data_IF_815095812437
#
_entry.id   IF_815095812437
#
_cell.length_a   1.000
_cell.length_b   1.000
_cell.length_c   1.000
_cell.angle_alpha   90.00
_cell.angle_beta   90.00
_cell.angle_gamma   90.00
#
_symmetry.space_group_name_H-M   'P 1'
#
loop_
_entity.id
_entity.type
_entity.pdbx_description
1 polymer ?
#
# COMPACT_ATOMS: atom_id res chain seq x y z
N UNK A 1 14.41 32.13 19.16
CA UNK A 1 14.07 31.25 17.98
C UNK A 1 14.14 30.12 18.16
N UNK A 2 12.73 29.53 18.41
CA UNK A 2 12.00 28.38 18.26
C UNK A 2 12.94 27.41 17.28
N UNK A 3 13.93 26.39 17.56
CA UNK A 3 14.24 25.46 16.86
C UNK A 3 13.36 24.09 16.34
N UNK A 4 12.15 24.75 15.85
CA UNK A 4 11.23 23.41 15.28
C UNK A 4 12.45 22.59 14.59
N UNK A 5 12.53 21.13 15.40
CA UNK A 5 12.89 20.06 15.07
C UNK A 5 12.32 19.71 13.56
N UNK A 6 13.15 19.94 12.67
CA UNK A 6 12.76 19.68 10.86
C UNK A 6 12.29 18.14 10.92
N UNK A 7 10.93 17.86 11.01
CA UNK A 7 10.63 16.22 10.67
C UNK A 7 11.42 15.83 9.74
N UNK A 8 11.79 14.59 10.29
CA UNK A 8 12.95 13.54 9.09
C UNK A 8 12.50 13.11 8.49
N UNK A 9 12.35 12.94 7.19
CA UNK A 9 11.45 12.26 6.05
C UNK A 9 11.72 11.17 5.94
N UNK A 10 11.70 9.68 5.86
CA UNK A 10 11.70 8.56 6.09
C UNK A 10 12.25 8.65 4.38
N UNK A 11 13.25 7.81 4.13
CA UNK A 11 13.90 7.33 2.81
C UNK A 11 13.86 6.34 2.50
N UNK A 12 14.13 5.70 1.16
CA UNK A 12 14.63 4.58 1.21
C UNK A 12 16.02 3.78 2.08
N UNK A 13 16.86 4.81 2.34
CA UNK A 13 18.19 4.33 2.66
C UNK A 13 17.57 4.41 4.29
N UNK A 14 17.11 5.20 4.75
CA UNK A 14 16.41 4.70 6.13
C UNK A 14 15.17 3.28 6.36
N UNK A 15 14.75 3.14 5.53
CA UNK A 15 14.11 1.34 5.79
C UNK A 15 15.20 0.32 5.99
N UNK A 16 16.03 0.49 4.66
CA UNK A 16 16.80 -0.30 4.50
C UNK A 16 18.15 -0.77 6.04
N UNK A 17 18.43 0.50 6.34
CA UNK A 17 18.69 0.77 7.93
C UNK A 17 17.85 0.00 9.02
N UNK A 18 16.36 0.70 9.01
CA UNK A 18 15.32 -0.25 9.81
C UNK A 18 15.66 -2.23 9.96
N UNK A 19 15.82 -2.09 8.72
CA UNK A 19 15.64 -3.84 8.71
C UNK A 19 17.00 -4.00 9.05
N UNK A 20 18.34 -3.74 9.10
CA UNK A 20 19.91 -3.75 9.55
C UNK A 20 19.60 -3.77 11.29
N UNK A 21 19.22 -2.94 11.48
CA UNK A 21 18.26 -2.96 12.68
C UNK A 21 17.60 -4.01 13.70
N UNK A 22 17.01 -4.72 12.97
CA UNK A 22 15.85 -5.85 13.24
C UNK A 22 14.66 -4.59 13.90
N UNK A 23 14.70 -3.19 13.06
CA UNK A 23 13.41 -2.45 13.53
C UNK A 23 11.79 -2.89 12.59
N UNK A 24 11.14 -3.26 12.47
CA UNK A 24 10.07 -3.35 12.20
C UNK A 24 9.50 -1.96 11.76
N UNK A 25 8.93 -2.24 10.24
CA UNK A 25 8.98 -1.12 8.96
C UNK A 25 6.91 -1.45 9.27
N UNK A 26 6.14 -0.03 9.26
CA UNK A 26 5.35 0.31 9.27
C UNK A 26 4.94 0.43 8.13
N UNK A 27 3.88 0.30 7.70
CA UNK A 27 2.90 0.09 6.52
C UNK A 27 1.35 0.48 6.42
N UNK A 28 0.66 1.07 5.89
CA UNK A 28 -0.64 1.38 5.93
C UNK A 28 -0.99 1.93 4.28
N UNK A 29 -2.27 1.56 4.02
CA UNK A 29 -2.77 2.66 2.42
C UNK A 29 -3.53 3.46 2.75
N UNK A 30 -3.37 4.35 2.16
CA UNK A 30 -4.15 5.51 2.45
C UNK A 30 -4.96 6.44 0.87
N UNK A 31 -5.78 7.21 1.03
CA UNK A 31 -5.90 7.30 -0.63
C UNK A 31 -7.01 8.90 -0.86
N UNK A 32 -6.76 9.54 0.48
CA UNK A 32 -7.39 11.16 0.60
C UNK A 32 -6.42 11.65 1.38
N UNK A 33 -6.43 13.07 1.68
CA UNK A 33 -5.68 13.99 2.20
C UNK A 33 -5.86 13.39 3.58
N UNK A 34 -7.31 13.89 3.92
CA UNK A 34 -7.47 13.77 5.66
C UNK A 34 -6.82 12.70 6.11
N UNK A 35 -7.08 11.02 5.56
CA UNK A 35 -6.26 9.90 6.15
C UNK A 35 -5.26 9.77 6.31
N UNK A 36 -4.51 10.57 5.21
CA UNK A 36 -3.07 10.53 5.13
C UNK A 36 -2.34 10.97 6.37
N UNK A 37 -3.00 12.76 6.48
CA UNK A 37 -2.70 13.38 7.47
C UNK A 37 -2.58 12.56 8.92
N UNK A 38 -3.56 12.01 9.05
CA UNK A 38 -4.10 11.44 10.37
C UNK A 38 -3.27 10.15 10.60
N UNK A 39 -2.79 9.58 9.49
CA UNK A 39 -1.64 8.06 9.87
C UNK A 39 -0.27 8.67 9.14
N UNK A 40 0.11 10.02 8.91
CA UNK A 40 1.26 10.09 9.13
C UNK A 40 1.36 10.96 10.47
N UNK A 41 0.76 11.92 10.71
CA UNK A 41 0.68 12.63 11.99
C UNK A 41 0.73 11.01 13.48
N UNK A 42 0.40 9.76 13.04
CA UNK A 42 0.60 8.42 13.96
C UNK A 42 1.92 8.17 13.79
N UNK A 43 2.85 8.65 12.62
CA UNK A 43 3.93 8.47 12.67
C UNK A 43 4.36 6.86 11.97
N UNK A 44 3.47 6.45 10.93
CA UNK A 44 3.48 5.44 9.80
C UNK A 44 4.85 5.76 9.00
N UNK A 45 5.76 4.10 8.83
CA UNK A 45 7.10 5.00 8.07
C UNK A 45 6.46 4.47 6.58
N UNK A 46 5.46 3.72 6.47
CA UNK A 46 5.49 3.96 4.34
C UNK A 46 3.77 4.22 4.38
N UNK A 47 3.61 5.18 3.51
CA UNK A 47 1.90 5.16 2.97
C UNK A 47 1.85 4.55 2.18
N UNK A 48 1.54 3.53 1.33
CA UNK A 48 1.03 3.30 0.39
C UNK A 48 -0.54 3.75 -0.52
N UNK A 49 -0.08 4.03 -1.56
CA UNK A 49 -1.70 4.68 -2.56
C UNK A 49 -1.68 3.46 -2.97
N UNK A 50 -2.65 2.17 -2.85
CA UNK A 50 -3.01 1.62 -3.09
C UNK A 50 -3.61 1.13 -4.43
N UNK A 51 -3.65 -0.07 -5.05
CA UNK A 51 -5.34 -0.08 -6.51
C UNK A 51 -6.38 -0.54 -5.62
N UNK A 52 -5.74 -1.19 -4.58
CA UNK A 52 -6.80 -1.11 -3.26
C UNK A 52 -8.45 -0.31 -3.38
N UNK A 53 -7.86 0.67 -3.95
CA UNK A 53 -8.95 1.90 -3.97
C UNK A 53 -9.96 1.78 -4.78
N UNK A 54 -9.37 0.85 -5.68
CA UNK A 54 -10.49 0.27 -6.28
C UNK A 54 -11.97 -0.13 -5.78
N UNK A 55 -11.61 -0.90 -4.69
CA UNK A 55 -12.27 -1.86 -4.30
C UNK A 55 -13.10 -1.16 -3.29
N UNK A 56 -12.43 -0.04 -1.77
CA UNK A 56 -12.36 0.59 -0.85
C UNK A 56 -13.02 1.76 -0.77
N UNK A 57 -12.95 1.92 -2.37
CA UNK A 57 -13.15 3.60 -2.88
C UNK A 57 -14.34 3.90 -3.60
N UNK A 58 -14.11 2.76 -4.71
CA UNK A 58 -14.95 3.14 -5.93
C UNK A 58 -15.56 1.80 -6.04
N UNK A 59 -15.73 1.12 -5.11
CA UNK A 59 -16.64 -0.17 -4.95
C UNK A 59 -16.69 -1.46 -5.96
N UNK A 60 -15.35 -1.45 -6.81
CA UNK A 60 -15.06 -2.12 -7.80
C UNK A 60 -14.86 -3.72 -7.07
N UNK A 61 -15.51 -5.43 -7.71
CA UNK A 61 -14.76 -6.22 -7.24
C UNK A 61 -13.64 -6.69 -7.33
N UNK A 62 -12.57 -6.10 -7.95
CA UNK A 62 -11.55 -6.24 -8.11
C UNK A 62 -10.63 -5.23 -8.36
N UNK A 63 -9.36 -4.90 -8.57
CA UNK A 63 -8.17 -4.02 -8.26
C UNK A 63 -8.47 -3.46 -9.87
N UNK A 64 -8.89 -4.14 -11.11
CA UNK A 64 -8.52 -4.30 -12.45
C UNK A 64 -9.30 -2.81 -12.55
N UNK A 65 -10.23 -2.28 -12.97
CA UNK A 65 -10.61 -1.33 -13.25
C UNK A 65 -10.10 -0.03 -13.42
N UNK A 66 -9.31 0.21 -11.90
CA UNK A 66 -8.86 1.60 -11.40
C UNK A 66 -7.88 2.01 -12.44
N UNK A 67 -8.30 3.29 -13.20
CA UNK A 67 -7.04 3.73 -14.35
C UNK A 67 -5.60 4.30 -13.55
N UNK A 68 -5.01 5.37 -13.98
CA UNK A 68 -3.52 5.93 -14.24
C UNK A 68 -3.88 7.02 -13.73
N UNK A 69 -4.67 7.75 -14.12
CA UNK A 69 -5.40 8.97 -13.81
C UNK A 69 -5.71 8.97 -12.55
N UNK A 70 -6.77 7.75 -12.03
CA UNK A 70 -7.39 7.80 -10.68
C UNK A 70 -6.31 7.91 -9.54
N UNK A 71 -5.18 7.08 -9.94
CA UNK A 71 -4.06 6.57 -9.13
C UNK A 71 -3.19 7.69 -8.84
N UNK A 72 -3.05 8.45 -9.73
CA UNK A 72 -2.59 10.17 -10.12
C UNK A 72 -3.33 10.94 -8.83
N UNK A 73 -4.67 10.71 -9.15
CA UNK A 73 -5.39 11.53 -8.25
C UNK A 73 -5.27 11.73 -7.01
N UNK A 74 -5.84 10.18 -6.29
CA UNK A 74 -5.79 9.96 -4.93
C UNK A 74 -4.08 10.21 -4.46
N UNK A 75 -3.05 9.62 -4.93
CA UNK A 75 -1.39 9.77 -4.72
C UNK A 75 -1.03 11.07 -4.56
N UNK A 76 -2.07 12.27 -5.53
CA UNK A 76 -1.88 13.77 -5.25
C UNK A 76 -2.72 14.05 -3.63
N UNK A 77 -3.53 13.57 -3.51
CA UNK A 77 -4.36 13.93 -2.37
C UNK A 77 -3.67 13.33 -0.76
N UNK A 78 -2.97 12.20 -1.21
CA UNK A 78 -2.21 11.99 0.04
C UNK A 78 -0.97 12.58 0.21
N UNK A 79 -0.22 12.50 -0.58
CA UNK A 79 1.33 13.42 -0.93
C UNK A 79 0.86 15.16 -0.29
N UNK A 80 -0.07 15.57 -0.11
CA UNK A 80 -0.46 16.73 0.41
C UNK A 80 -0.76 16.69 1.66
N UNK A 81 -1.27 15.22 2.05
CA UNK A 81 -1.80 15.45 3.62
C UNK A 81 -0.38 14.67 4.35
N UNK A 82 0.59 14.57 3.58
CA UNK A 82 2.54 13.82 4.46
C UNK A 82 3.06 14.49 4.60
N UNK A 83 3.84 14.50 6.06
CA UNK A 83 5.20 15.15 6.28
C UNK A 83 6.19 14.61 6.14
N UNK A 84 6.08 13.20 6.44
CA UNK A 84 7.32 12.35 7.10
C UNK A 84 7.41 11.04 6.42
N UNK A 85 6.03 10.29 6.10
CA UNK A 85 6.15 9.05 5.59
C UNK A 85 6.51 9.11 4.42
N UNK A 86 7.09 7.51 3.81
CA UNK A 86 7.37 7.83 2.43
C UNK A 86 6.58 7.26 1.82
N UNK A 87 5.80 7.91 0.69
CA UNK A 87 4.61 7.83 -0.14
C UNK A 87 4.99 6.85 -1.90
N UNK A 88 4.51 5.83 -1.33
CA UNK A 88 4.26 4.43 -2.48
C UNK A 88 3.00 4.79 -3.34
N UNK A 89 3.42 4.95 -4.52
CA UNK A 89 2.20 4.68 -5.50
C UNK A 89 1.99 3.17 -6.16
N UNK A 90 0.91 3.06 -6.25
CA UNK A 90 0.59 1.36 -7.14
C UNK A 90 0.30 1.61 -8.49
N UNK A 91 1.18 1.38 -9.64
CA UNK A 91 0.97 1.31 -10.89
C UNK A 91 -0.25 0.29 -11.37
N UNK A 92 -1.21 0.49 -11.13
CA UNK A 92 -2.46 -0.15 -12.01
C UNK A 92 -2.49 -0.88 -13.19
N UNK A 93 -3.12 -2.24 -13.17
CA UNK A 93 -3.54 -2.84 -14.18
C UNK A 93 -3.54 -2.63 -15.62
N UNK A 94 -2.59 -2.98 -16.79
CA UNK A 94 -2.47 -2.74 -18.36
C UNK A 94 -1.39 -1.34 -18.27
N UNK A 95 -0.69 -0.65 -17.23
CA UNK A 95 0.20 -0.08 -17.30
C UNK A 95 1.87 -0.17 -17.12
N UNK A 96 2.03 -1.13 -16.52
CA UNK A 96 3.74 -1.77 -16.85
C UNK A 96 3.91 -2.91 -17.53
N UNK A 97 2.38 -3.82 -17.44
CA UNK A 97 2.74 -5.34 -17.80
C UNK A 97 3.52 -5.91 -19.57
N UNK A 98 2.87 -4.93 -20.25
CA UNK A 98 2.82 -5.15 -21.69
C UNK A 98 4.87 -4.64 -22.39
N UNK A 99 5.07 -3.52 -22.02
CA UNK A 99 5.95 -2.82 -22.67
C UNK A 99 6.83 -2.04 -21.37
N UNK A 100 7.86 -2.02 -21.42
CA UNK A 100 8.96 -1.26 -20.44
C UNK A 100 8.82 0.08 -20.30
N UNK A 101 8.66 0.63 -22.30
CA UNK A 101 8.84 1.72 -22.24
C UNK A 101 7.55 2.94 -21.70
N UNK A 102 6.17 2.02 -21.83
CA UNK A 102 5.01 2.25 -21.33
C UNK A 102 4.77 2.44 -19.93
N UNK A 103 5.91 1.44 -19.68
CA UNK A 103 5.85 1.31 -17.71
C UNK A 103 6.79 2.52 -17.16
N UNK A 104 7.86 3.28 -18.01
CA UNK A 104 8.10 4.16 -17.93
C UNK A 104 7.74 5.52 -17.77
N UNK A 105 6.98 5.63 -18.61
CA UNK A 105 5.90 6.88 -19.09
C UNK A 105 5.07 6.59 -17.69
N UNK A 106 4.10 5.74 -17.62
CA UNK A 106 3.25 5.17 -16.26
C UNK A 106 3.53 6.46 -15.27
N UNK A 107 5.00 5.63 -14.65
CA UNK A 107 5.74 5.28 -13.72
C UNK A 107 6.00 7.03 -13.49
N UNK A 108 6.48 7.85 -14.18
CA UNK A 108 6.85 9.05 -15.02
C UNK A 108 5.65 10.33 -14.59
N UNK A 109 4.88 9.55 -14.75
CA UNK A 109 3.18 10.56 -14.87
C UNK A 109 3.10 10.41 -13.52
N UNK A 110 3.03 9.50 -12.60
CA UNK A 110 3.12 9.08 -10.91
C UNK A 110 3.61 10.44 -10.42
N UNK A 111 5.69 9.86 -10.59
CA UNK A 111 6.04 10.60 -9.97
C UNK A 111 6.09 12.31 -9.90
N UNK A 112 5.48 13.05 -11.18
CA UNK A 112 5.52 14.51 -11.56
C UNK A 112 4.43 14.97 -10.99
N UNK A 113 3.04 13.89 -11.27
CA UNK A 113 2.10 14.67 -11.11
C UNK A 113 1.32 14.34 -9.81
N UNK A 114 2.08 13.29 -8.98
CA UNK A 114 1.05 13.16 -7.67
C UNK A 114 2.03 13.65 -6.62
N UNK A 115 3.55 13.84 -7.16
CA UNK A 115 5.05 13.81 -6.21
C UNK A 115 5.28 12.68 -4.82
N UNK A 116 4.63 11.39 -5.53
CA UNK A 116 5.17 10.05 -5.02
C UNK A 116 6.40 9.99 -4.77
N UNK A 117 6.90 9.35 -3.59
CA UNK A 117 8.58 9.13 -3.25
C UNK A 117 9.20 7.57 -4.57
N UNK A 118 8.01 6.74 -4.62
CA UNK A 118 7.94 5.65 -5.63
C UNK A 118 7.18 5.01 -6.08
N UNK A 119 7.08 3.90 -6.79
CA UNK A 119 6.22 3.16 -7.54
C UNK A 119 5.89 1.78 -7.03
N UNK A 120 4.91 1.03 -7.06
CA UNK A 120 4.68 -0.37 -6.80
C UNK A 120 4.31 -0.99 -8.01
N UNK A 121 5.08 -2.53 -8.03
CA UNK A 121 4.16 -3.42 -9.11
C UNK A 121 4.29 -5.14 -8.87
N UNK A 122 3.40 -5.25 -9.19
CA UNK A 122 3.19 -6.94 -9.23
C UNK A 122 3.76 -7.75 -9.85
N UNK A 123 4.38 -8.74 -9.68
CA UNK A 123 5.55 -9.36 -10.71
C UNK A 123 6.80 -9.44 -10.12
N UNK A 124 7.01 -11.20 -11.03
CA UNK A 124 9.16 -11.20 -10.56
C UNK A 124 8.98 -11.20 -12.59
N UNK A 125 9.59 -12.17 -12.62
CA UNK A 125 10.73 -12.42 -13.93
C UNK A 125 10.06 -11.20 -14.92
N UNK A 126 8.55 -12.22 -15.01
CA UNK A 126 7.67 -11.91 -16.11
C UNK A 126 7.56 -9.70 -16.41
N UNK A 127 8.15 -9.37 -15.53
CA UNK A 127 7.60 -7.52 -15.18
C UNK A 127 9.37 -7.34 -14.98
N UNK A 128 10.54 -8.30 -15.20
CA UNK A 128 11.70 -7.50 -14.68
C UNK A 128 12.03 -6.17 -15.40
N UNK A 129 11.90 -6.23 -17.28
CA UNK A 129 12.68 -5.47 -18.44
C UNK A 129 11.61 -3.84 -17.73
N UNK A 130 10.58 -3.84 -17.23
CA UNK A 130 9.84 -2.72 -16.82
C UNK A 130 10.23 -2.49 -15.56
N UNK A 131 10.23 -2.93 -14.50
CA UNK A 131 11.10 -2.94 -13.28
C UNK A 131 12.80 -1.86 -13.74
N UNK A 132 13.52 -2.81 -14.14
CA UNK A 132 14.64 -2.02 -14.65
C UNK A 132 14.61 -0.87 -15.31
N UNK A 133 13.75 -0.93 -16.01
CA UNK A 133 13.58 0.31 -16.49
C UNK A 133 13.38 1.83 -16.37
N UNK A 134 12.17 1.40 -15.22
CA UNK A 134 12.27 2.60 -14.04
C UNK A 134 13.04 2.87 -13.21
N UNK A 135 13.62 1.43 -12.68
CA UNK A 135 15.07 1.91 -11.94
C UNK A 135 16.25 2.78 -12.89
N UNK A 136 15.92 2.48 -13.79
CA UNK A 136 16.94 3.52 -14.56
C UNK A 136 17.14 5.05 -14.71
N UNK A 137 15.84 5.48 -14.85
CA UNK A 137 15.42 6.61 -14.50
C UNK A 137 15.19 7.14 -13.48
N UNK A 138 15.58 6.52 -11.97
CA UNK A 138 15.81 6.83 -10.87
C UNK A 138 14.75 6.99 -10.06
N UNK A 139 13.59 6.45 -10.87
CA UNK A 139 12.24 6.10 -9.87
C UNK A 139 12.49 4.46 -8.53
N UNK A 140 12.36 5.12 -7.38
CA UNK A 140 12.09 3.95 -6.36
C UNK A 140 11.27 3.14 -6.74
N UNK A 141 11.81 1.63 -6.68
CA UNK A 141 10.56 0.61 -7.11
C UNK A 141 10.76 -0.34 -5.80
N UNK A 142 9.13 -0.62 -5.13
CA UNK A 142 8.47 -1.49 -4.71
C UNK A 142 8.20 -2.69 -5.40
N UNK A 143 8.84 -3.80 -5.15
CA UNK A 143 8.14 -5.14 -6.22
C UNK A 143 6.95 -6.18 -5.11
N UNK A 144 6.23 -6.45 -5.73
CA UNK A 144 4.94 -7.64 -5.31
C UNK A 144 4.99 -9.02 -5.49
N UNK A 145 5.32 -9.92 -4.47
CA UNK A 145 5.11 -11.37 -4.97
C UNK A 145 3.86 -11.85 -3.81
N UNK A 146 3.90 -13.00 -4.21
CA UNK A 146 2.97 -14.10 -3.46
C UNK A 146 1.43 -13.48 -4.39
N UNK A 147 0.40 -13.63 -3.93
CA UNK A 147 -0.62 -12.97 -4.46
C UNK A 147 -0.99 -11.91 -4.81
N UNK A 148 -0.66 -11.77 -5.75
CA UNK A 148 -0.82 -10.53 -7.08
C UNK A 148 -2.48 -10.01 -7.20
N UNK A 149 -3.32 -8.86 -7.28
CA UNK A 149 -4.91 -8.94 -7.03
C UNK A 149 -4.95 -8.89 -8.39
N UNK A 150 -4.17 -8.10 -8.96
CA UNK A 150 -3.80 -7.81 -10.63
C UNK A 150 -4.19 -9.10 -11.46
N UNK A 151 -3.76 -10.18 -10.73
CA UNK A 151 -3.54 -11.67 -11.82
C UNK A 151 -4.65 -12.58 -11.04
N UNK A 152 -6.01 -11.80 -10.42
CA UNK A 152 -6.57 -12.47 -10.14
C UNK A 152 -7.23 -13.43 -10.61
N UNK A 153 -7.78 -13.09 -11.41
CA UNK A 153 -8.66 -14.21 -12.67
C UNK A 153 -7.63 -15.61 -13.09
N UNK A 154 -5.97 -15.08 -13.23
CA UNK A 154 -5.00 -15.73 -13.45
C UNK A 154 -5.23 -16.80 -12.50
N UNK A 155 -4.64 -16.69 -11.03
CA UNK A 155 -5.00 -16.76 -10.14
C UNK A 155 -6.00 -17.83 -9.61
N UNK A 156 -7.31 -17.41 -10.45
CA UNK A 156 -8.07 -18.13 -9.64
C UNK A 156 -9.10 -18.01 -8.36
N UNK A 157 -8.74 -16.66 -8.11
CA UNK A 157 -9.17 -15.93 -7.10
C UNK A 157 -8.27 -15.37 -5.98
N UNK A 158 -8.20 -15.20 -4.97
CA UNK A 158 -7.80 -14.87 -3.36
C UNK A 158 -7.20 -16.14 -2.47
N UNK A 159 -6.84 -17.13 -3.30
CA UNK A 159 -6.36 -18.21 -2.26
C UNK A 159 -4.56 -17.61 -2.02
N UNK A 160 -4.20 -18.68 -0.76
CA UNK A 160 -3.18 -18.34 -0.43
C UNK A 160 -1.93 -19.20 -1.93
N UNK A 161 -0.81 -18.41 -1.89
CA UNK A 161 -0.02 -18.74 -2.75
C UNK A 161 1.21 -19.39 -2.80
N UNK A 162 2.15 -19.70 -3.35
CA UNK A 162 3.41 -20.53 -3.15
C UNK A 162 3.15 -21.92 -2.75
N UNK A 163 2.32 -22.69 -2.33
CA UNK A 163 2.68 -23.81 -1.14
C UNK A 163 3.40 -24.66 -1.62
N UNK A 164 3.42 -24.93 -2.88
CA UNK A 164 4.35 -26.20 -3.41
C UNK A 164 5.78 -25.85 -3.82
N UNK A 165 6.43 -26.70 -3.65
CA UNK A 165 8.06 -26.66 -3.26
C UNK A 165 8.62 -25.77 -4.32
N UNK A 166 8.12 -26.23 -5.99
CA UNK A 166 8.33 -25.44 -6.84
C UNK A 166 7.90 -23.88 -7.10
N UNK A 167 6.54 -23.49 -6.88
CA UNK A 167 6.55 -22.28 -6.54
C UNK A 167 7.22 -21.26 -5.49
N UNK A 168 7.56 -21.98 -4.42
CA UNK A 168 8.09 -21.35 -3.64
C UNK A 168 9.57 -20.88 -3.64
N UNK A 169 10.25 -22.38 -4.66
CA UNK A 169 11.49 -21.85 -5.22
C UNK A 169 11.43 -20.54 -6.50
N UNK A 170 10.45 -20.46 -7.00
CA UNK A 170 10.30 -19.69 -8.35
C UNK A 170 10.41 -18.15 -7.73
N UNK A 171 9.27 -18.50 -6.31
CA UNK A 171 8.99 -17.20 -5.50
C UNK A 171 10.74 -16.41 -4.73
N UNK A 172 11.21 -17.10 -4.24
CA UNK A 172 12.19 -16.48 -3.68
C UNK A 172 13.44 -16.18 -5.19
N UNK A 173 13.43 -16.88 -5.99
CA UNK A 173 14.05 -15.83 -7.44
C UNK A 173 13.63 -14.94 -7.62
N UNK A 174 12.32 -14.84 -7.96
CA UNK A 174 11.62 -13.73 -8.41
C UNK A 174 12.25 -12.20 -7.34
N UNK A 175 12.17 -12.62 -5.85
CA UNK A 175 12.43 -11.93 -4.62
C UNK A 175 13.87 -11.42 -5.00
N UNK A 176 14.82 -12.37 -5.28
CA UNK A 176 16.27 -11.89 -5.22
C UNK A 176 16.39 -11.06 -7.24
N UNK A 177 15.52 -11.40 -8.17
CA UNK A 177 15.81 -10.70 -9.15
C UNK A 177 15.63 -9.24 -8.97
N UNK A 178 14.06 -9.17 -8.28
CA UNK A 178 13.51 -7.97 -8.10
C UNK A 178 14.93 -6.92 -7.29
N UNK A 179 15.78 -7.56 -6.02
CA UNK A 179 16.46 -7.19 -5.54
C UNK A 179 17.63 -6.66 -6.14
N UNK A 180 18.42 -7.62 -6.85
CA UNK A 180 19.43 -7.39 -7.72
C UNK A 180 19.29 -6.34 -9.28
N UNK A 181 17.98 -6.47 -9.47
CA UNK A 181 17.63 -5.23 -10.28
C UNK A 181 17.66 -3.44 -9.65
N UNK A 182 17.15 -3.94 -8.21
CA UNK A 182 17.70 -2.31 -7.71
C UNK A 182 16.43 -2.19 -7.06
N UNK A 183 15.05 -3.23 -6.69
CA UNK A 183 14.18 -2.34 -5.96
C UNK A 183 14.80 -2.83 -4.67
N UNK A 184 13.42 -1.45 -3.69
CA UNK A 184 13.92 -0.65 -2.49
C UNK A 184 13.63 -1.52 -1.46
N UNK A 185 12.22 -2.47 -1.62
CA UNK A 185 11.82 -3.55 -0.50
C UNK A 185 10.84 -4.42 -1.74
N UNK A 186 10.12 -5.55 -1.06
CA UNK A 186 9.40 -6.30 -1.57
C UNK A 186 8.46 -6.91 -0.89
N UNK A 187 6.52 -6.19 -0.91
CA UNK A 187 5.72 -6.94 -0.64
C UNK A 187 5.37 -8.38 -0.63
N UNK A 188 5.25 -9.01 0.36
CA UNK A 188 4.93 -10.46 0.31
C UNK A 188 3.29 -10.82 0.58
N UNK A 189 2.11 -11.21 -0.50
CA UNK A 189 1.31 -11.19 0.21
C UNK A 189 0.48 -12.64 0.22
N UNK A 190 0.05 -13.02 1.09
CA UNK A 190 -0.99 -14.33 1.31
C UNK A 190 0.07 -15.72 0.53
N UNK A 191 1.25 -15.71 1.43
CA UNK A 191 2.38 -16.74 1.00
C UNK A 191 2.47 -17.54 2.69
N UNK A 192 2.51 -18.98 2.88
CA UNK A 192 3.25 -19.27 4.24
C UNK A 192 4.52 -18.54 4.87
N UNK A 193 3.82 -18.42 6.44
CA UNK A 193 4.51 -18.07 7.05
C UNK A 193 5.84 -18.25 6.94
N UNK A 194 6.67 -19.53 6.74
CA UNK A 194 7.75 -20.14 6.99
C UNK A 194 8.44 -20.04 5.76
N UNK A 195 7.45 -19.88 4.62
CA UNK A 195 8.25 -19.06 3.06
C UNK A 195 8.66 -17.25 3.40
N UNK A 196 7.85 -16.66 3.93
CA UNK A 196 7.92 -15.61 4.01
C UNK A 196 9.30 -14.97 5.02
N UNK A 197 9.38 -15.77 5.52
CA UNK A 197 10.77 -15.82 6.71
C UNK A 197 12.08 -16.27 5.40
N UNK A 198 11.98 -17.15 4.79
CA UNK A 198 12.98 -17.66 4.10
C UNK A 198 13.20 -16.71 3.33
N UNK A 199 12.52 -15.84 2.32
CA UNK A 199 12.41 -15.22 1.60
C UNK A 199 13.45 -13.93 2.43
N UNK A 200 12.82 -13.00 3.38
CA UNK A 200 13.23 -11.97 4.13
C UNK A 200 14.59 -12.36 4.37
N UNK A 201 14.96 -13.58 5.26
CA UNK A 201 16.33 -13.76 5.46
C UNK A 201 17.32 -13.78 4.12
N UNK A 202 16.27 -14.07 3.12
CA UNK A 202 18.25 -14.32 1.69
C UNK A 202 18.14 -12.83 1.49
N UNK A 203 17.12 -12.13 1.68
CA UNK A 203 17.14 -10.69 0.92
C UNK A 203 17.66 -9.56 1.78
N UNK A 204 18.69 -8.66 1.58
CA UNK A 204 19.48 -7.26 1.68
C UNK A 204 18.26 -6.43 1.93
N UNK A 205 17.17 -5.90 1.30
CA UNK A 205 16.58 -4.95 1.23
C UNK A 205 14.66 -5.68 1.99
N UNK A 206 14.18 -4.46 2.41
CA UNK A 206 13.39 -4.84 3.34
C UNK A 206 11.93 -5.55 2.90
N UNK A 207 11.05 -6.44 3.29
CA UNK A 207 9.99 -7.41 2.92
C UNK A 207 8.74 -6.96 3.92
N UNK A 208 7.54 -6.69 3.19
CA UNK A 208 6.60 -6.13 3.59
C UNK A 208 5.82 -7.07 3.65
N UNK A 209 4.94 -8.25 4.68
CA UNK A 209 3.91 -9.03 4.77
C UNK A 209 2.48 -8.10 4.61
N UNK A 210 1.74 -8.65 4.20
CA UNK A 210 0.01 -8.87 4.05
C UNK A 210 -0.20 -10.67 4.06
N UNK A 211 -0.79 -10.45 5.50
CA UNK A 211 -1.00 -12.43 5.50
C UNK A 211 -0.14 -13.34 4.86
N UNK A 212 1.33 -12.82 5.26
CA UNK A 212 2.58 -13.62 5.30
C UNK A 212 3.10 -14.06 6.52
N UNK A 213 2.60 -13.15 7.89
CA UNK A 213 3.20 -14.05 9.13
C UNK A 213 3.97 -13.23 9.52
N UNK A 214 4.82 -13.10 10.72
CA UNK A 214 5.30 -12.21 11.54
C UNK A 214 7.23 -11.76 10.72
N UNK A 215 7.24 -13.22 10.67
CA UNK A 215 8.89 -13.44 9.83
C UNK A 215 9.07 -12.13 9.31
N UNK A 216 8.13 -11.11 8.39
CA UNK A 216 9.01 -10.34 7.80
C UNK A 216 9.09 -8.77 8.29
N UNK A 217 10.28 -8.12 7.56
CA UNK A 217 10.97 -6.81 8.12
C UNK A 217 9.36 -5.98 8.68
N UNK A 218 8.38 -5.59 7.94
CA UNK A 218 7.30 -4.75 8.08
C UNK A 218 5.68 -5.56 7.73
N UNK A 219 4.72 -4.95 8.12
CA UNK A 219 3.78 -5.21 7.84
C UNK A 219 3.21 -3.94 7.03
N UNK A 220 1.82 -4.71 6.30
CA UNK A 220 0.65 -3.47 5.62
C UNK A 220 -0.81 -3.81 5.73
N UNK A 221 -1.32 -2.93 5.89
CA UNK A 221 -3.09 -3.52 5.75
C UNK A 221 -3.69 -2.30 5.14
N UNK A 222 -4.86 -2.55 4.73
CA UNK A 222 -6.02 -1.75 4.05
C UNK A 222 -6.12 -0.57 5.10
N UNK A 223 -6.33 0.25 5.12
CA UNK A 223 -6.88 1.04 6.41
C UNK A 223 -8.26 0.84 6.71
N UNK A 224 -9.24 0.79 5.91
CA UNK A 224 -10.65 0.80 5.41
C UNK A 224 -10.61 -0.74 6.59
N UNK A 225 -9.99 -1.68 6.34
CA UNK A 225 -9.76 -2.89 6.65
C UNK A 225 -9.65 -2.69 8.51
N UNK A 226 -8.65 -2.35 8.30
CA UNK A 226 -7.57 -1.76 9.84
C UNK A 226 -8.89 -1.25 10.84
N UNK A 227 -9.30 -0.47 9.89
CA UNK A 227 -10.33 0.12 10.89
C UNK A 227 -11.71 0.13 10.97
N UNK A 228 -12.43 -1.41 10.45
CA UNK A 228 -13.19 -1.76 10.83
C UNK A 228 -14.62 -1.00 9.99
N UNK A 229 -14.14 -0.02 9.07
CA UNK A 229 -15.32 0.38 8.36
C UNK A 229 -15.50 -0.17 7.05
N UNK A 230 -14.99 -1.64 6.51
CA UNK A 230 -16.07 -2.54 6.00
C UNK A 230 -16.09 -3.86 6.78
N UNK A 231 -17.13 -3.94 6.92
CA UNK A 231 -18.22 -5.27 7.73
C UNK A 231 -18.01 -6.37 7.11
N UNK A 232 -17.58 -6.08 5.80
CA UNK A 232 -18.11 -8.11 5.29
C UNK A 232 -16.57 -8.45 4.89
N UNK A 233 -15.58 -8.00 5.25
CA UNK A 233 -13.87 -8.41 4.78
C UNK A 233 -13.63 -9.12 6.05
N UNK A 234 -13.32 -9.74 6.44
CA UNK A 234 -12.94 -10.84 7.70
C UNK A 234 -11.80 -11.67 7.73
N UNK A 235 -10.98 -11.80 6.41
CA UNK A 235 -9.78 -12.99 6.68
C UNK A 235 -8.89 -13.28 7.78
N UNK A 236 -8.58 -14.22 8.11
CA UNK A 236 -7.50 -15.01 8.89
C UNK A 236 -6.68 -13.63 9.25
N UNK A 237 -5.77 -13.07 8.49
CA UNK A 237 -4.87 -11.82 8.93
C UNK A 237 -5.13 -10.87 9.38
N UNK A 238 -6.08 -10.68 9.02
CA UNK A 238 -7.05 -9.33 9.11
C UNK A 238 -7.22 -8.78 10.87
N UNK A 239 -6.06 -8.19 11.76
CA UNK A 239 -7.08 -7.64 12.75
C UNK A 239 -7.49 -6.12 12.62
N UNK A 240 -9.22 -5.75 13.14
CA UNK A 240 -9.19 -4.43 13.75
C UNK A 240 -8.85 -4.21 14.60
N UNK A 241 -8.66 -2.66 14.54
CA UNK A 241 -7.64 -1.96 15.51
C UNK A 241 -9.01 -0.46 16.01
N UNK A 242 -10.14 -0.96 15.27
CA UNK A 242 -11.29 -0.25 15.60
C UNK A 242 -12.46 -0.68 15.02
N UNK A 243 -13.78 -0.39 15.21
CA UNK A 243 -15.12 -0.47 14.67
C UNK A 243 -15.60 1.08 14.04
N UNK A 244 -14.93 1.52 13.06
CA UNK A 244 -15.06 2.59 12.60
C UNK A 244 -17.16 2.92 12.15
N UNK A 245 -17.14 1.51 11.36
CA UNK A 245 -18.50 1.63 10.43
C UNK A 245 -19.68 2.58 11.48
N UNK A 246 -19.95 1.28 13.02
CA UNK A 246 -20.76 1.56 13.90
C UNK A 246 -20.75 3.02 14.15
N UNK A 247 -19.59 3.34 14.78
CA UNK A 247 -19.14 4.19 15.21
C UNK A 247 -19.82 5.56 14.37
N UNK A 248 -19.48 5.49 13.02
CA UNK A 248 -20.17 6.38 11.91
C UNK A 248 -21.60 6.45 11.84
N UNK A 249 -21.90 4.91 11.47
CA UNK A 249 -23.38 4.83 11.21
C UNK A 249 -24.18 5.68 12.62
N UNK A 250 -23.44 5.41 13.70
CA UNK A 250 -24.63 5.89 15.00
C UNK A 250 -24.41 7.57 15.09
N UNK A 251 -23.36 7.79 14.84
CA UNK A 251 -23.21 9.50 14.18
C UNK A 251 -24.17 10.09 13.46
N UNK A 252 -24.01 9.26 12.55
CA UNK A 252 -25.40 9.80 11.46
C UNK A 252 -26.53 9.66 11.96
N UNK A 253 -27.09 8.61 12.60
CA UNK A 253 -28.34 8.13 13.09
C UNK A 253 -28.59 9.47 14.28
N UNK A 254 -27.65 9.66 14.82
CA UNK A 254 -27.95 10.80 15.69
C UNK A 254 -28.35 12.06 15.29
N UNK A 255 -27.48 12.46 14.26
CA UNK A 255 -27.35 13.50 13.31
C UNK A 255 -29.01 13.85 12.75
N UNK A 256 -29.03 12.96 12.43
CA UNK A 256 -31.03 12.75 11.60
C UNK A 256 -32.15 12.63 12.45
N UNK A 257 -31.77 12.51 13.69
CA UNK A 257 -32.48 12.73 14.65
C UNK A 257 -32.47 13.93 15.01
N UNK A 258 -31.85 14.71 15.60
CA UNK A 258 -31.16 16.18 15.90
C UNK A 258 -31.95 17.29 14.70
N UNK A 259 -31.61 16.72 13.57
CA UNK A 259 -32.55 17.57 12.36
C UNK A 259 -33.82 17.75 12.67
N UNK A 260 -34.29 16.20 12.52
CA UNK A 260 -35.42 16.03 12.58
C UNK A 260 -36.63 16.48 13.49
N UNK A 261 -35.80 16.71 14.96
CA UNK A 261 -36.36 16.72 15.90
C UNK A 261 -36.50 18.60 16.31
N UNK A 262 -35.66 19.13 15.19
CA UNK A 262 -34.98 20.93 14.94
C UNK A 262 -34.48 21.06 16.58
N UNK A 263 -33.79 20.20 16.84
CA UNK A 263 -32.53 20.52 17.60
C UNK A 263 -31.09 20.72 17.27
N UNK A 264 -30.95 20.14 16.06
CA UNK A 264 -29.94 21.02 15.09
C UNK A 264 -30.47 21.59 13.95
N UNK A 265 -29.81 23.08 13.24
CA UNK A 265 -29.27 23.92 14.53
C UNK A 265 -29.75 24.49 15.31
N UNK A 266 -29.66 24.69 16.56
CA UNK A 266 -29.87 25.65 17.79
C UNK A 266 -30.04 26.58 17.97
N UNK A 267 -30.28 27.42 18.97
CA UNK A 267 -29.81 29.22 18.99
C UNK A 267 -28.08 29.15 19.11
N UNK A 268 -27.84 28.44 18.91
CA UNK A 268 -26.06 28.56 19.51
C UNK A 268 -25.08 28.47 18.25
N UNK A 269 -26.06 27.45 17.36
CA UNK A 269 -25.51 27.10 16.05
C UNK A 269 -26.10 27.68 15.02
N UNK A 270 -26.58 29.21 14.85
CA UNK A 270 -26.90 30.01 13.91
C UNK A 270 -26.71 30.96 14.14
N UNK A 271 -26.43 31.84 13.12
CA UNK A 271 -25.96 33.25 12.80
C UNK A 271 -27.04 34.10 12.60
#
# INVERSE_FOLDING_TARGET
MSTESKVRAVTTSQLKKMKEQGEKISMITSYDYSMASIVDGAGIDIILVGDSAANVMAGHKTTLPITLDQMIYHASCVVRGVERAFVVCDMPFGTYQGDPTTALHSAVRIMKESGSDGVKLEGGEEIIDSVKKILTAGIPVMGHLGLTPQSVHQLGGYSVQAKEEAAAKKLIADAKLLEEAGCFAVVLEKIPAALAKRVSEALTIPTIGIGAGAGTDGQVLVVHDMLGINKGFSPKFLRRYANLHDIMTEAVEHYIADVKSCDFPNENEQY
#
